data_IF_797061946614
#
_entry.id   IF_797061946614
#
_cell.length_a   1.000
_cell.length_b   1.000
_cell.length_c   1.000
_cell.angle_alpha   90.00
_cell.angle_beta   90.00
_cell.angle_gamma   90.00
#
_symmetry.space_group_name_H-M   'P 1'
#
loop_
_entity.id
_entity.type
_entity.pdbx_description
1 polymer ?
#
# COMPACT_ATOMS: atom_id res chain seq x y z
N UNK A 1 8.34 27.27 6.78
CA UNK A 1 7.35 26.12 6.08
C UNK A 1 6.16 26.29 6.87
N UNK A 2 5.07 26.87 5.70
CA UNK A 2 3.68 26.71 6.27
C UNK A 2 3.37 25.28 5.71
N UNK A 3 2.83 24.61 7.01
CA UNK A 3 1.90 23.65 6.96
C UNK A 3 0.75 23.81 5.98
N UNK A 4 0.87 23.01 4.85
CA UNK A 4 0.10 22.67 4.13
C UNK A 4 -1.24 21.58 4.53
N UNK A 5 -2.03 22.03 5.13
CA UNK A 5 -3.11 20.92 5.74
C UNK A 5 -4.09 20.60 4.58
N UNK A 6 -3.60 19.92 3.87
CA UNK A 6 -4.70 19.06 2.84
C UNK A 6 -4.76 17.81 3.96
N UNK A 7 -5.96 17.37 4.31
CA UNK A 7 -6.43 16.07 4.64
C UNK A 7 -6.16 14.95 3.17
N UNK A 8 -5.31 13.64 4.06
CA UNK A 8 -5.26 12.84 2.88
C UNK A 8 -5.54 11.47 3.57
N UNK A 9 -6.73 10.77 2.93
CA UNK A 9 -7.07 9.42 3.46
C UNK A 9 -6.20 8.03 2.80
N UNK A 10 -5.42 7.63 4.03
CA UNK A 10 -4.53 6.55 3.74
C UNK A 10 -5.73 5.19 4.05
N UNK A 11 -5.50 4.46 3.21
CA UNK A 11 -6.19 3.13 3.87
C UNK A 11 -4.94 1.75 3.95
N UNK A 12 -5.23 1.25 5.25
CA UNK A 12 -4.08 -0.03 5.48
C UNK A 12 -4.60 -0.93 4.51
N UNK A 13 -3.69 -1.97 3.79
CA UNK A 13 -3.82 -2.95 2.89
C UNK A 13 -3.19 -4.00 3.66
N UNK A 14 -4.58 -5.21 4.01
CA UNK A 14 -3.83 -6.37 4.19
C UNK A 14 -4.42 -7.55 3.38
N UNK A 15 -3.13 -8.44 3.07
CA UNK A 15 -3.19 -9.30 2.53
C UNK A 15 -2.03 -10.44 2.25
N UNK A 16 -2.55 -11.81 2.28
CA UNK A 16 -1.89 -12.82 2.60
C UNK A 16 -0.71 -13.08 0.80
N UNK A 17 -1.05 -12.18 -0.35
CA UNK A 17 -0.48 -12.13 -1.58
C UNK A 17 -0.31 -10.72 -2.01
N UNK A 18 1.11 -10.80 -2.26
CA UNK A 18 1.35 -9.07 -3.51
C UNK A 18 0.76 -9.05 -4.24
N UNK A 19 -0.23 -10.42 -5.36
CA UNK A 19 -1.38 -9.93 -6.00
C UNK A 19 -2.75 -9.29 -5.64
N UNK A 20 -3.09 -9.55 -4.45
CA UNK A 20 -4.19 -9.51 -4.41
C UNK A 20 -3.66 -7.39 -2.89
N UNK A 21 -2.69 -7.68 -2.78
CA UNK A 21 -2.23 -6.17 -2.19
C UNK A 21 -2.25 -4.87 -3.03
N UNK A 22 -1.90 -5.87 -4.74
CA UNK A 22 -1.61 -4.64 -5.61
C UNK A 22 -3.50 -4.11 -6.48
N UNK A 23 -4.11 -5.67 -6.05
CA UNK A 23 -5.73 -5.17 -6.07
C UNK A 23 -6.24 -4.73 -5.38
N UNK A 24 -6.02 -4.83 -4.49
CA UNK A 24 -6.38 -3.87 -3.47
C UNK A 24 -6.23 -2.49 -3.21
N UNK A 25 -4.96 -1.84 -3.38
CA UNK A 25 -4.26 -1.22 -3.48
C UNK A 25 -5.09 -0.18 -5.13
N UNK A 26 -5.11 -0.65 -6.23
CA UNK A 26 -6.17 -0.63 -7.26
C UNK A 26 -7.29 -0.04 -7.04
N UNK A 27 -7.99 -0.88 -6.08
CA UNK A 27 -9.61 -0.44 -5.69
C UNK A 27 -9.07 0.67 -5.04
N UNK A 28 -8.68 0.50 -3.75
CA UNK A 28 -8.38 2.22 -3.06
C UNK A 28 -8.23 3.41 -4.01
N UNK A 29 -7.11 3.11 -4.70
CA UNK A 29 -6.91 4.19 -5.50
C UNK A 29 -8.42 5.00 -6.24
N UNK A 30 -9.62 3.82 -7.19
CA UNK A 30 -9.95 3.87 -7.16
C UNK A 30 -12.15 4.73 -6.83
N UNK A 31 -11.32 4.25 -5.32
CA UNK A 31 -12.79 4.66 -4.09
C UNK A 31 -11.98 6.18 -3.54
N UNK A 32 -11.13 6.82 -3.86
CA UNK A 32 -10.39 8.04 -3.85
C UNK A 32 -9.34 8.17 -2.54
N UNK A 33 -8.63 6.82 -2.36
CA UNK A 33 -7.92 7.26 -1.22
C UNK A 33 -6.36 7.63 -2.15
N UNK A 34 -5.83 8.61 -0.65
CA UNK A 34 -4.64 9.29 -1.27
C UNK A 34 -3.16 8.50 -0.82
N UNK A 35 -3.30 7.74 -0.46
CA UNK A 35 -2.40 6.49 0.40
C UNK A 35 -2.61 5.05 0.82
N UNK A 36 -1.74 4.35 0.78
CA UNK A 36 -1.80 3.34 0.61
C UNK A 36 -1.04 2.74 2.26
N UNK A 37 -1.16 2.31 3.09
CA UNK A 37 -0.34 1.38 4.13
C UNK A 37 -0.22 -0.02 4.22
N UNK A 38 0.80 -0.64 3.30
CA UNK A 38 1.29 -1.91 3.25
C UNK A 38 1.63 -2.55 4.67
N UNK A 39 0.67 -3.42 4.52
CA UNK A 39 1.17 -4.16 6.30
C UNK A 39 1.81 -5.10 6.07
N UNK A 40 3.29 -5.22 5.90
CA UNK A 40 3.81 -6.68 5.28
C UNK A 40 3.91 -7.63 6.25
N UNK A 41 3.65 -7.71 7.83
CA UNK A 41 3.21 -8.65 8.72
C UNK A 41 2.12 -9.13 8.20
N UNK A 42 1.10 -8.84 7.75
CA UNK A 42 0.56 -9.57 6.66
C UNK A 42 0.40 -10.57 5.63
N UNK A 43 1.47 -10.41 4.82
CA UNK A 43 1.83 -11.32 3.49
C UNK A 43 2.36 -12.40 4.35
N UNK A 44 1.79 -13.42 3.31
CA UNK A 44 2.76 -14.60 3.76
C UNK A 44 4.01 -14.56 2.81
N UNK A 45 5.01 -13.73 2.67
CA UNK A 45 6.16 -14.14 1.29
C UNK A 45 7.35 -15.23 2.46
N UNK A 46 8.03 -15.32 1.54
CA UNK A 46 9.22 -16.03 1.44
C UNK A 46 10.38 -15.66 1.54
N UNK A 47 10.59 -14.27 -0.06
CA UNK A 47 11.21 -13.87 -0.47
C UNK A 47 11.22 -12.54 -0.40
N UNK A 48 12.40 -11.86 -0.41
CA UNK A 48 12.19 -10.47 -0.39
C UNK A 48 12.23 -9.62 -1.69
N UNK A 49 12.02 -10.40 -2.99
CA UNK A 49 11.79 -10.05 -4.02
C UNK A 49 10.13 -10.23 -4.39
N UNK A 50 9.63 -10.37 -3.26
CA UNK A 50 7.93 -10.36 -3.66
C UNK A 50 7.59 -8.88 -3.03
N UNK A 51 8.45 -7.78 -1.90
CA UNK A 51 8.04 -6.82 -1.23
C UNK A 51 8.66 -5.83 -2.45
N UNK A 52 9.90 -6.40 -2.91
CA UNK A 52 10.79 -5.62 -4.29
C UNK A 52 8.92 -5.32 -5.34
N UNK A 53 8.95 -6.31 -5.32
CA UNK A 53 7.58 -6.19 -6.76
C UNK A 53 6.40 -5.05 -6.20
N UNK A 54 6.41 -5.58 -5.07
CA UNK A 54 5.23 -4.83 -4.42
C UNK A 54 5.23 -3.55 -4.49
N UNK A 55 6.84 -2.68 -4.07
CA UNK A 55 6.71 -1.24 -4.03
C UNK A 55 7.21 -1.41 -6.02
N UNK A 56 7.28 -1.49 -6.51
CA UNK A 56 7.67 -1.32 -8.12
C UNK A 56 6.32 -0.89 -8.81
N UNK A 57 5.37 -2.09 -8.25
CA UNK A 57 3.59 -2.28 -8.68
C UNK A 57 2.63 -1.12 -8.10
N UNK A 58 3.20 -0.15 -6.91
CA UNK A 58 2.36 0.29 -6.34
C UNK A 58 1.60 1.63 -7.55
N UNK A 59 0.64 1.54 -7.00
CA UNK A 59 -0.64 2.42 -7.39
C UNK A 59 -0.75 4.36 -6.82
N UNK A 60 -0.50 3.58 -5.70
CA UNK A 60 -0.47 5.03 -4.74
C UNK A 60 0.74 5.02 -3.98
N UNK A 61 0.92 6.29 -3.68
CA UNK A 61 1.92 6.57 -2.62
C UNK A 61 1.45 5.62 -1.53
N UNK A 62 2.83 5.03 -1.01
CA UNK A 62 2.60 4.14 0.02
C UNK A 62 3.46 3.88 1.51
N UNK A 63 3.37 3.93 2.52
CA UNK A 63 3.66 3.87 3.46
C UNK A 63 3.61 2.39 4.02
N UNK A 64 4.89 1.96 4.57
CA UNK A 64 5.39 0.39 4.81
C UNK A 64 5.15 0.28 6.17
N UNK A 65 4.56 -0.95 6.90
CA UNK A 65 4.64 -1.03 8.11
C UNK A 65 4.63 -2.64 8.08
N UNK A 66 5.03 -3.24 9.61
CA UNK A 66 5.26 -4.42 9.68
C UNK A 66 4.69 -4.79 11.56
#
# INVERSE_FOLDING_TARGET
>A
MAFKNSISVCTPIECESVGEMLASMKRAEAEGADLAELRLDSLSFSHDSEVEKLIKHRTLPSIVSF
#
